data_IF_020156611368
#
_entry.id   IF_020156611368
#
_cell.length_a   1.000
_cell.length_b   1.000
_cell.length_c   1.000
_cell.angle_alpha   90.00
_cell.angle_beta   90.00
_cell.angle_gamma   90.00
#
_symmetry.space_group_name_H-M   'P 1'
#
loop_
_entity.id
_entity.type
_entity.pdbx_description
1 polymer ?
#
# COMPACT_ATOMS: atom_id res chain seq x y z
N UNK A 1 -4.91 17.75 -7.19
CA UNK A 1 -3.72 16.40 -7.18
C UNK A 1 -3.35 16.36 -5.71
N UNK A 2 -3.80 15.02 -5.14
CA UNK A 2 -4.21 14.38 -4.51
C UNK A 2 -2.82 13.60 -3.72
N UNK A 3 -2.41 14.40 -2.47
CA UNK A 3 -1.58 14.03 -1.74
C UNK A 3 -1.63 12.30 -1.23
N UNK A 4 -1.30 11.55 -1.88
CA UNK A 4 -1.64 10.32 -1.33
C UNK A 4 -0.47 9.63 -0.93
N UNK A 5 -0.28 8.62 0.59
CA UNK A 5 0.68 8.33 0.60
C UNK A 5 1.81 7.77 -0.03
N UNK A 6 2.64 7.88 -0.33
CA UNK A 6 3.95 7.27 -0.89
C UNK A 6 4.65 6.53 -0.01
N UNK A 7 4.55 5.04 -0.84
CA UNK A 7 5.40 3.77 -0.09
C UNK A 7 5.93 3.91 -1.14
N UNK A 8 7.88 3.66 -0.66
CA UNK A 8 9.06 3.41 -0.95
C UNK A 8 8.92 2.07 -0.51
N UNK A 9 9.59 1.22 -1.27
CA UNK A 9 10.46 -0.03 -0.40
C UNK A 9 11.58 0.53 0.59
N UNK A 10 12.06 1.82 0.23
CA UNK A 10 13.13 1.99 1.41
C UNK A 10 12.29 2.35 2.83
N UNK A 11 11.14 3.14 2.63
CA UNK A 11 9.78 3.39 3.84
C UNK A 11 9.83 1.79 4.99
N UNK A 12 9.24 1.09 3.74
CA UNK A 12 9.26 0.03 4.05
C UNK A 12 9.79 -0.78 4.57
N UNK A 13 11.06 -1.13 4.42
CA UNK A 13 12.02 -1.54 4.92
C UNK A 13 12.94 -1.64 6.23
N UNK A 14 12.93 -0.16 6.55
CA UNK A 14 13.02 0.89 7.48
C UNK A 14 12.39 0.35 8.99
N UNK A 15 10.69 0.43 8.21
CA UNK A 15 9.66 -0.06 9.21
C UNK A 15 9.86 -1.33 9.97
N UNK A 16 10.20 -2.56 8.65
CA UNK A 16 10.26 -3.89 9.10
C UNK A 16 11.17 -4.01 9.79
N UNK A 17 13.04 -3.30 9.72
CA UNK A 17 13.85 -3.58 10.60
C UNK A 17 13.90 -3.01 11.81
N UNK A 18 12.76 -1.87 12.03
CA UNK A 18 12.81 -1.12 13.75
C UNK A 18 12.10 -2.34 14.08
N UNK A 19 10.43 -2.75 13.83
CA UNK A 19 9.66 -3.71 14.31
C UNK A 19 10.91 -5.40 15.01
N UNK A 20 11.49 -5.69 13.80
CA UNK A 20 12.54 -7.04 14.16
C UNK A 20 13.46 -6.62 15.03
N UNK A 21 14.21 -5.43 15.52
CA UNK A 21 14.78 -5.10 16.33
C UNK A 21 14.22 -5.43 17.83
N UNK A 22 13.19 -5.27 18.11
CA UNK A 22 11.86 -5.52 19.19
C UNK A 22 11.84 -6.94 18.87
N UNK A 23 10.94 -7.41 18.09
CA UNK A 23 10.53 -9.18 17.76
C UNK A 23 11.19 -9.64 16.87
N UNK A 24 11.98 -10.52 16.38
CA UNK A 24 12.52 -11.50 15.27
C UNK A 24 10.97 -12.18 14.86
N UNK A 25 10.04 -12.03 15.71
CA UNK A 25 9.22 -12.87 14.85
C UNK A 25 8.18 -11.75 13.27
N UNK A 26 8.65 -10.58 14.02
CA UNK A 26 7.90 -9.36 12.80
C UNK A 26 9.21 -9.33 11.31
N UNK A 27 10.14 -10.19 11.38
CA UNK A 27 10.72 -10.99 9.90
C UNK A 27 9.60 -11.36 8.81
N UNK A 28 8.44 -12.18 9.76
CA UNK A 28 7.12 -12.75 8.88
C UNK A 28 6.14 -11.25 8.69
N UNK A 29 6.10 -11.36 7.28
CA UNK A 29 4.99 -10.33 6.80
C UNK A 29 3.92 -10.16 7.20
N UNK A 30 2.99 -11.08 7.78
CA UNK A 30 2.09 -11.27 8.35
C UNK A 30 2.27 -10.97 10.02
N UNK A 31 3.24 -11.11 10.77
CA UNK A 31 3.60 -11.00 11.78
C UNK A 31 3.65 -9.37 11.79
N UNK A 32 4.35 -8.53 10.67
CA UNK A 32 4.80 -7.42 10.77
C UNK A 32 3.48 -6.37 10.63
N UNK A 33 2.39 -6.82 9.75
CA UNK A 33 1.17 -6.27 9.27
C UNK A 33 0.29 -6.47 10.67
N UNK A 34 0.30 -7.39 11.88
CA UNK A 34 -0.35 -7.32 12.94
C UNK A 34 0.34 -6.47 13.48
N UNK A 35 1.78 -6.04 13.68
CA UNK A 35 2.11 -5.06 14.82
C UNK A 35 1.68 -3.89 14.49
N UNK A 36 1.89 -3.04 12.75
CA UNK A 36 0.99 -2.14 12.11
C UNK A 36 -0.07 -1.48 12.96
N UNK A 37 -0.78 -2.84 12.92
CA UNK A 37 -2.87 -2.97 13.11
C UNK A 37 -2.73 -2.75 14.57
N UNK A 38 -1.80 -3.22 15.27
CA UNK A 38 -1.70 -3.06 16.67
C UNK A 38 -1.14 -1.48 17.11
N UNK A 39 -0.37 -0.68 16.39
CA UNK A 39 -0.06 0.82 16.38
C UNK A 39 -0.96 1.49 16.08
N UNK A 40 -1.56 1.24 15.30
CA UNK A 40 -2.71 2.01 14.67
C UNK A 40 -3.76 2.11 15.97
N UNK A 41 -4.40 0.83 16.47
CA UNK A 41 -4.85 0.67 17.80
C UNK A 41 -4.53 1.59 18.65
N UNK A 42 -3.38 1.35 19.10
CA UNK A 42 -2.91 2.07 20.51
C UNK A 42 -2.59 3.36 20.37
N UNK A 43 -2.20 3.89 19.27
CA UNK A 43 -2.09 5.27 18.94
C UNK A 43 -3.63 6.00 18.81
N UNK A 44 -4.54 5.50 18.63
CA UNK A 44 -5.75 6.12 18.25
C UNK A 44 -6.51 6.06 19.72
N UNK A 45 -6.28 5.02 20.69
CA UNK A 45 -6.83 4.77 21.82
C UNK A 45 -6.22 6.22 22.87
N UNK A 46 -4.92 6.98 22.59
CA UNK A 46 -4.62 7.84 22.76
C UNK A 46 -5.17 9.12 22.90
N UNK A 47 -5.79 8.68 21.78
CA UNK A 47 -6.47 9.96 21.34
C UNK A 47 -7.49 11.18 22.38
N UNK A 48 -7.37 11.95 22.34
CA UNK A 48 -8.11 12.64 23.88
C UNK A 48 -9.35 13.50 23.67
N UNK A 49 -9.20 14.33 21.92
CA UNK A 49 -10.08 14.34 21.40
C UNK A 49 -11.99 14.04 21.73
N UNK A 50 -13.02 14.41 22.54
CA UNK A 50 -14.10 13.81 22.69
C UNK A 50 -14.67 13.54 21.14
N UNK A 51 -14.66 14.58 20.49
CA UNK A 51 -15.33 14.56 19.70
C UNK A 51 -14.92 13.74 18.06
N UNK A 52 -13.57 12.86 18.60
CA UNK A 52 -13.05 12.11 17.33
C UNK A 52 -13.91 10.82 17.27
N UNK A 53 -14.85 10.10 16.40
CA UNK A 53 -15.47 9.09 16.72
C UNK A 53 -14.41 7.99 15.72
N UNK A 54 -13.93 7.37 17.16
CA UNK A 54 -12.48 6.59 17.05
C UNK A 54 -13.16 5.19 15.98
N UNK A 55 -14.08 4.38 16.05
CA UNK A 55 -14.59 3.27 15.47
C UNK A 55 -14.91 3.86 14.55
N UNK A 56 -15.26 4.52 13.99
CA UNK A 56 -15.49 5.38 12.26
C UNK A 56 -14.49 5.74 11.65
N UNK A 57 -13.21 6.17 12.54
CA UNK A 57 -12.23 6.33 11.88
C UNK A 57 -11.42 5.09 11.32
N UNK A 58 -11.76 4.04 12.41
CA UNK A 58 -11.22 2.63 11.99
C UNK A 58 -11.21 2.32 10.57
N UNK A 59 -12.12 2.62 10.67
CA UNK A 59 -13.17 1.91 9.34
C UNK A 59 -12.99 2.51 8.18
N UNK A 60 -12.78 4.25 7.86
CA UNK A 60 -12.10 4.53 7.13
C UNK A 60 -10.47 4.27 7.04
N UNK A 61 -10.37 3.99 7.97
CA UNK A 61 -8.64 3.51 7.81
C UNK A 61 -8.95 1.96 6.86
N UNK A 62 -10.07 0.95 7.37
CA UNK A 62 -9.81 0.15 6.90
C UNK A 62 -10.55 0.19 5.09
N UNK A 63 -11.13 0.61 4.93
CA UNK A 63 -11.48 1.42 3.69
C UNK A 63 -10.29 2.07 2.72
N UNK A 64 -9.40 2.64 3.09
CA UNK A 64 -8.36 3.29 2.83
C UNK A 64 -7.25 2.25 2.39
N UNK A 65 -7.08 1.41 3.35
CA UNK A 65 -6.06 -0.04 3.00
C UNK A 65 -6.80 -0.91 2.00
N UNK A 66 -7.54 -0.96 1.73
CA UNK A 66 -8.05 -1.50 0.64
C UNK A 66 -8.04 -0.87 -0.40
N UNK A 67 -8.26 0.01 -0.39
CA UNK A 67 -7.76 1.00 -1.36
C UNK A 67 -6.23 1.14 -2.24
N UNK A 68 -5.73 1.32 -1.19
CA UNK A 68 -4.32 1.07 -1.35
C UNK A 68 -3.79 -0.16 -1.92
N UNK A 69 -4.30 -1.64 -1.84
CA UNK A 69 -4.22 -2.78 -1.92
C UNK A 69 -4.61 -3.22 -3.39
N UNK A 70 -5.76 -2.51 -3.67
CA UNK A 70 -6.03 -2.39 -5.25
C UNK A 70 -5.55 -1.42 -6.36
N UNK A 71 -4.63 -0.10 -5.49
CA UNK A 71 -3.67 0.31 -6.53
C UNK A 71 -2.89 0.08 -7.18
N UNK A 72 -2.02 -1.03 -6.03
CA UNK A 72 -0.99 -1.69 -6.21
C UNK A 72 -0.93 -2.95 -6.68
N UNK A 73 -2.02 -3.45 -6.70
CA UNK A 73 -1.99 -5.15 -7.44
C UNK A 73 -2.25 -4.65 -9.04
N UNK A 74 -3.13 -3.20 -8.98
CA UNK A 74 -3.47 -3.16 -10.51
C UNK A 74 -1.97 -2.20 -11.51
N UNK A 75 -1.29 -1.79 -10.35
CA UNK A 75 0.32 -1.29 -11.07
C UNK A 75 0.92 -2.25 -11.09
N UNK A 76 0.86 -3.92 -10.34
CA UNK A 76 1.98 -5.04 -10.82
C UNK A 76 1.64 -5.85 -11.58
N UNK A 77 0.04 -5.13 -12.55
CA UNK A 77 -0.40 -6.51 -13.69
C UNK A 77 0.74 -5.44 -14.88
N UNK A 78 1.38 -6.62 -14.95
CA UNK A 78 2.13 -6.45 -16.46
C UNK A 78 1.04 -5.43 -17.83
N UNK A 79 1.53 -4.27 -18.30
CA UNK A 79 0.94 -3.45 -19.33
C UNK A 79 0.88 -5.11 -20.41
N UNK A 80 -0.18 -5.67 -21.09
CA UNK A 80 -0.42 -6.08 -22.43
C UNK A 80 0.67 -5.48 -23.23
N UNK A 81 1.83 -6.03 -23.94
CA UNK A 81 2.62 -4.87 -24.83
C UNK A 81 1.32 -5.00 -26.10
N UNK A 82 1.04 -3.52 -26.55
CA UNK A 82 0.11 -2.84 -27.47
C UNK A 82 0.49 -3.24 -28.83
N UNK A 83 -0.60 -4.17 -29.77
CA UNK A 83 0.01 -4.35 -30.74
C UNK A 83 -0.30 -3.56 -32.10
N UNK A 84 -0.23 -2.48 -31.13
CA UNK A 84 -0.49 -1.19 -32.65
C UNK A 84 0.87 -1.26 -32.86
N UNK A 85 2.08 -1.01 -33.14
CA UNK A 85 3.33 -1.19 -33.30
C UNK A 85 4.19 -2.43 -33.84
N UNK A 86 3.01 -3.41 -34.50
CA UNK A 86 3.63 -3.82 -35.80
C UNK A 86 3.38 -3.03 -36.84
N UNK A 87 3.86 -2.50 -37.71
CA UNK A 87 3.70 -1.56 -38.83
C UNK A 87 3.21 -1.52 -39.92
N UNK A 88 2.42 -1.22 -40.46
CA UNK A 88 1.56 -1.71 -41.99
C UNK A 88 2.98 -1.67 -42.93
N UNK A 89 2.88 -2.81 -43.49
CA UNK A 89 3.53 -3.31 -44.33
C UNK A 89 2.89 -2.94 -45.32
N UNK A 90 3.04 -2.40 -46.50
CA UNK A 90 2.49 -1.98 -47.97
C UNK A 90 3.53 -2.48 -48.65
N UNK A 91 3.31 -3.64 -49.29
CA UNK A 91 4.32 -3.62 -50.51
C UNK A 91 3.48 -3.14 -51.91
N UNK A 92 4.50 -2.84 -52.68
CA UNK A 92 4.27 -2.76 -53.87
C UNK A 92 3.37 -1.35 -54.46
N UNK A 93 4.59 -0.24 -54.48
CA UNK A 93 4.37 0.33 -55.84
C UNK A 93 5.86 0.30 -56.36
N UNK A 94 5.87 -0.30 -57.40
CA UNK A 94 6.79 -0.82 -58.04
C UNK A 94 6.28 -0.41 -60.27
#
# INVERSE_FOLDING_TARGET
MSGGIQLSGELINAVKESLVKHDAAAEDDLMTMQYLSAIIGYVLAHQTNPALNKRGFLNDLSTFMGQVLDQVESDMRPQQPSLEAFGIWRPGEG
#
